data_IF_198456622658
#
_entry.id   IF_198456622658
#
_cell.length_a   1.000
_cell.length_b   1.000
_cell.length_c   1.000
_cell.angle_alpha   90.00
_cell.angle_beta   90.00
_cell.angle_gamma   90.00
#
_symmetry.space_group_name_H-M   'P 1'
#
loop_
_entity.id
_entity.type
_entity.pdbx_description
1 polymer ?
#
# COMPACT_ATOMS: atom_id res chain seq x y z
N UNK A 1 7.36 13.04 -18.16
CA UNK A 1 6.39 13.51 -18.71
C UNK A 1 5.63 12.64 -19.53
N UNK A 2 5.73 11.48 -19.70
CA UNK A 2 4.38 10.50 -19.87
C UNK A 2 3.55 9.87 -19.23
N UNK A 3 3.67 10.07 -17.92
CA UNK A 3 3.15 9.32 -16.66
C UNK A 3 1.59 9.86 -16.02
N UNK A 4 2.00 11.68 -16.01
CA UNK A 4 0.99 12.22 -15.39
C UNK A 4 -0.38 12.30 -16.63
N UNK A 5 -0.06 12.19 -17.66
CA UNK A 5 -1.26 12.09 -18.55
C UNK A 5 -2.28 11.12 -18.89
N UNK A 6 -1.76 9.81 -18.35
CA UNK A 6 -2.36 8.73 -18.11
C UNK A 6 -3.55 8.35 -17.20
N UNK A 7 -3.40 8.96 -15.82
CA UNK A 7 -4.29 8.98 -14.54
C UNK A 7 -4.81 9.97 -14.93
N UNK A 8 -4.95 11.27 -15.39
CA UNK A 8 -5.91 12.22 -16.01
C UNK A 8 -6.42 11.82 -17.01
N UNK A 9 -5.98 10.43 -17.69
CA UNK A 9 -7.18 10.00 -18.87
C UNK A 9 -7.91 8.96 -17.68
N UNK A 10 -7.92 8.10 -17.15
CA UNK A 10 -8.74 7.40 -16.29
C UNK A 10 -9.98 8.53 -15.59
N UNK A 11 -9.25 9.44 -15.11
CA UNK A 11 -9.95 10.29 -14.75
C UNK A 11 -11.29 11.02 -15.36
N UNK A 12 -10.74 11.07 -16.44
CA UNK A 12 -11.77 11.92 -17.57
C UNK A 12 -12.83 10.77 -18.39
N UNK A 13 -12.26 9.44 -18.24
CA UNK A 13 -13.36 8.63 -19.00
C UNK A 13 -14.36 8.28 -17.92
N UNK A 14 -13.84 8.38 -16.49
CA UNK A 14 -14.44 8.29 -15.92
C UNK A 14 -16.32 9.35 -15.30
N UNK A 15 -15.46 11.30 -15.51
CA UNK A 15 -16.72 12.19 -15.65
C UNK A 15 -17.70 11.74 -16.45
N UNK A 16 -17.67 10.87 -17.58
CA UNK A 16 -18.96 10.47 -18.64
C UNK A 16 -19.47 9.25 -18.11
N UNK A 17 -19.00 9.25 -16.97
CA UNK A 17 -19.83 7.53 -16.43
C UNK A 17 -20.82 7.67 -14.87
N UNK A 18 -20.10 8.81 -14.39
CA UNK A 18 -20.06 9.10 -12.49
C UNK A 18 -21.42 9.70 -13.10
N UNK A 19 -21.99 10.37 -13.14
CA UNK A 19 -22.61 11.22 -12.92
C UNK A 19 -23.88 11.25 -14.21
N UNK A 20 -25.14 10.81 -13.65
CA UNK A 20 -26.06 10.67 -14.48
C UNK A 20 -26.57 12.10 -14.19
N UNK A 21 -26.23 13.09 -14.89
CA UNK A 21 -26.67 14.26 -14.86
C UNK A 21 -26.77 15.24 -16.15
N UNK A 22 -27.97 15.03 -17.16
CA UNK A 22 -28.51 16.11 -17.88
C UNK A 22 -27.67 16.80 -18.61
N UNK A 23 -27.63 16.06 -19.54
CA UNK A 23 -26.99 17.03 -20.71
C UNK A 23 -28.05 16.46 -22.17
N UNK A 24 -28.87 17.19 -22.52
CA UNK A 24 -29.92 16.99 -23.63
C UNK A 24 -28.89 16.96 -24.91
N UNK A 25 -28.40 15.87 -25.03
CA UNK A 25 -28.00 14.77 -26.35
C UNK A 25 -29.42 14.34 -27.04
N UNK A 26 -30.12 14.38 -27.87
CA UNK A 26 -31.17 13.57 -28.67
C UNK A 26 -30.67 12.55 -28.92
N UNK A 27 -30.71 11.15 -28.10
CA UNK A 27 -30.45 10.24 -28.46
C UNK A 27 -31.07 9.44 -27.17
N UNK A 28 -31.81 8.51 -27.31
CA UNK A 28 -32.47 7.91 -25.84
C UNK A 28 -30.99 7.08 -25.12
N UNK A 29 -30.69 7.50 -24.19
CA UNK A 29 -29.71 6.98 -22.94
C UNK A 29 -30.77 6.51 -22.37
N UNK A 30 -30.95 4.91 -22.35
CA UNK A 30 -31.15 4.41 -21.58
C UNK A 30 -30.59 4.08 -20.38
N UNK A 31 -31.38 4.96 -19.47
CA UNK A 31 -30.79 4.76 -18.21
C UNK A 31 -30.60 3.47 -17.65
N UNK A 32 -29.41 2.82 -17.01
CA UNK A 32 -29.11 1.94 -16.67
C UNK A 32 -29.43 1.86 -14.83
N UNK A 33 -30.11 0.84 -14.91
CA UNK A 33 -30.95 0.30 -13.64
C UNK A 33 -29.93 -0.57 -13.19
N UNK A 34 -29.53 -0.62 -12.20
CA UNK A 34 -28.25 -1.12 -11.71
C UNK A 34 -29.29 -2.56 -10.91
N UNK A 35 -28.50 -3.97 -10.51
CA UNK A 35 -29.42 -5.12 -9.92
C UNK A 35 -29.96 -4.49 -7.93
N UNK A 36 -30.73 -5.05 -7.89
CA UNK A 36 -31.41 -4.60 -6.36
C UNK A 36 -30.69 -4.76 -5.40
N UNK A 37 -30.06 -5.47 -4.97
CA UNK A 37 -29.15 -5.72 -4.22
C UNK A 37 -27.54 -4.49 -4.41
N UNK A 38 -27.06 -3.88 -5.56
CA UNK A 38 -26.60 -2.74 -5.27
C UNK A 38 -27.55 -1.93 -5.21
N UNK A 39 -28.89 -1.62 -5.85
CA UNK A 39 -29.64 -0.11 -5.45
C UNK A 39 -29.14 -0.46 -3.80
N UNK A 40 -29.62 -1.36 -3.01
CA UNK A 40 -29.76 -1.27 -1.41
C UNK A 40 -28.64 -0.78 -1.08
N UNK A 41 -27.05 -1.43 -1.47
CA UNK A 41 -25.91 -1.30 -1.00
C UNK A 41 -25.40 0.15 -1.55
N UNK A 42 -25.67 0.86 -2.28
CA UNK A 42 -25.80 2.86 -2.76
C UNK A 42 -26.34 3.31 -1.39
N UNK A 43 -27.65 2.52 -1.19
CA UNK A 43 -28.63 3.52 -0.21
C UNK A 43 -28.07 3.33 1.35
N UNK A 44 -27.52 2.86 1.47
CA UNK A 44 -26.82 2.20 3.13
C UNK A 44 -26.41 3.91 3.63
N UNK A 45 -26.34 3.77 4.78
CA UNK A 45 -25.88 5.23 5.88
C UNK A 45 -24.84 5.20 5.50
N UNK A 46 -23.82 4.17 5.84
CA UNK A 46 -22.46 4.33 5.39
C UNK A 46 -21.51 3.25 4.69
N UNK A 47 -20.75 3.71 3.18
CA UNK A 47 -20.49 3.46 2.39
C UNK A 47 -19.01 3.90 2.09
N UNK A 48 -18.20 2.58 1.92
CA UNK A 48 -16.79 2.97 1.27
C UNK A 48 -16.71 4.01 0.35
N UNK A 49 -15.29 4.71 0.28
CA UNK A 49 -14.75 5.54 -0.13
C UNK A 49 -13.88 5.22 -1.27
N UNK A 50 -14.68 4.91 -2.61
CA UNK A 50 -14.11 4.83 -3.55
C UNK A 50 -14.66 5.39 -4.68
N UNK A 51 -13.84 6.69 -5.02
CA UNK A 51 -13.95 6.98 -6.60
C UNK A 51 -13.24 7.55 -7.22
N UNK A 52 -13.30 7.30 -7.99
CA UNK A 52 -11.65 7.30 -9.22
C UNK A 52 -11.73 8.48 -9.85
N UNK A 53 -12.46 9.34 -9.33
CA UNK A 53 -12.54 10.65 -10.17
C UNK A 53 -13.24 11.94 -9.19
N UNK A 54 -13.10 12.86 -9.48
CA UNK A 54 -13.68 14.47 -9.40
C UNK A 54 -13.01 14.58 -7.94
N UNK A 55 -13.55 15.75 -7.10
CA UNK A 55 -13.49 16.64 -5.93
C UNK A 55 -12.80 15.24 -4.61
N UNK A 56 -13.78 14.54 -4.84
CA UNK A 56 -13.95 13.31 -3.66
C UNK A 56 -13.12 11.80 -4.19
N UNK A 57 -12.41 11.87 -4.98
CA UNK A 57 -11.38 10.78 -5.53
C UNK A 57 -10.48 9.98 -4.53
N UNK A 58 -10.25 8.64 -4.09
CA UNK A 58 -9.97 8.34 -3.30
C UNK A 58 -10.03 6.65 -3.88
N UNK A 59 -9.19 6.29 -3.87
CA UNK A 59 -8.77 4.55 -3.64
C UNK A 59 -7.84 4.37 -3.05
N UNK A 60 -8.97 3.19 -2.09
CA UNK A 60 -8.24 2.06 -1.36
C UNK A 60 -6.71 1.69 -1.48
N UNK A 61 -5.35 2.35 -0.80
CA UNK A 61 -4.37 1.02 -0.91
C UNK A 61 -3.97 0.35 -0.05
N UNK A 62 -3.75 -0.82 -0.83
CA UNK A 62 -3.14 -1.15 -2.14
C UNK A 62 -4.54 -1.26 -2.90
N UNK A 63 -3.78 -1.04 -4.31
CA UNK A 63 -5.28 -1.00 -5.43
C UNK A 63 -4.46 -1.52 -6.66
N UNK A 64 -4.88 -2.43 -7.75
CA UNK A 64 -4.08 -2.43 -9.09
C UNK A 64 -4.96 -1.15 -9.46
N UNK A 65 -5.77 -0.26 -9.42
CA UNK A 65 -6.18 0.98 -9.80
C UNK A 65 -4.73 1.88 -9.73
N UNK A 66 -4.36 1.88 -9.25
CA UNK A 66 -3.19 2.81 -9.59
C UNK A 66 -2.06 1.54 -9.87
N UNK A 67 -1.71 1.22 -10.77
CA UNK A 67 -0.99 0.50 -11.16
C UNK A 67 -0.95 0.92 -12.71
N UNK A 68 0.10 1.01 -13.74
CA UNK A 68 0.39 0.65 -15.02
C UNK A 68 0.24 -0.48 -15.77
N UNK A 69 -0.83 -0.77 -16.53
CA UNK A 69 -0.86 -2.07 -16.93
C UNK A 69 0.25 -2.26 -17.81
N UNK A 70 0.69 -1.71 -18.15
CA UNK A 70 1.81 -1.90 -19.31
C UNK A 70 3.37 -2.29 -18.52
N UNK A 71 3.75 -1.86 -17.38
CA UNK A 71 5.03 -1.75 -17.03
C UNK A 71 5.00 -2.52 -15.29
N UNK A 72 3.73 -2.44 -14.91
CA UNK A 72 3.50 -3.02 -13.82
C UNK A 72 3.80 -2.18 -12.76
N UNK A 73 4.56 -0.52 -12.83
CA UNK A 73 5.33 0.13 -11.77
C UNK A 73 3.62 0.72 -10.80
N UNK A 74 3.81 1.14 -10.05
CA UNK A 74 2.96 2.01 -9.47
C UNK A 74 2.20 3.14 -10.40
N UNK A 75 1.48 3.74 -10.35
CA UNK A 75 0.79 5.41 -10.75
C UNK A 75 -0.11 5.97 -9.53
N UNK A 76 0.91 6.23 -8.82
CA UNK A 76 0.45 7.12 -7.43
C UNK A 76 -0.08 8.23 -7.70
N UNK A 77 -0.93 9.08 -7.76
CA UNK A 77 -1.17 10.60 -8.09
C UNK A 77 -0.31 11.51 -7.35
N UNK A 78 0.66 12.05 -7.93
CA UNK A 78 1.58 13.23 -7.16
C UNK A 78 1.07 14.75 -7.56
N UNK A 79 -0.15 14.63 -8.15
CA UNK A 79 -0.17 16.07 -8.59
C UNK A 79 0.66 16.77 -9.74
N UNK A 80 1.01 18.15 -9.62
CA UNK A 80 1.88 19.23 -10.35
C UNK A 80 3.30 18.67 -9.90
N UNK A 81 3.66 18.07 -9.00
CA UNK A 81 5.09 18.09 -8.76
C UNK A 81 5.23 16.74 -9.03
N UNK A 82 5.86 16.60 -10.62
CA UNK A 82 6.26 15.83 -10.99
C UNK A 82 8.10 15.25 -10.93
N UNK A 83 9.00 16.20 -9.78
CA UNK A 83 10.12 15.94 -9.50
C UNK A 83 10.74 14.84 -9.12
N UNK A 84 11.64 14.08 -9.14
CA UNK A 84 12.32 12.42 -8.60
C UNK A 84 12.14 12.54 -7.06
N UNK A 85 11.90 13.63 -6.75
CA UNK A 85 12.70 13.98 -5.27
C UNK A 85 11.03 13.84 -4.80
N UNK A 86 10.06 14.04 -5.45
CA UNK A 86 8.33 13.82 -4.72
C UNK A 86 8.86 12.49 -4.50
N UNK A 87 8.30 11.69 -3.51
CA UNK A 87 8.55 10.25 -2.51
C UNK A 87 7.28 9.69 -3.37
N UNK A 88 6.24 10.61 -3.75
CA UNK A 88 5.05 10.11 -4.70
C UNK A 88 5.69 9.47 -5.72
N UNK A 89 6.40 11.00 -6.71
CA UNK A 89 6.99 10.29 -8.01
C UNK A 89 7.83 9.19 -7.65
N UNK A 90 8.88 9.14 -6.86
CA UNK A 90 9.91 7.71 -6.89
C UNK A 90 9.32 6.38 -6.28
N UNK A 91 7.93 6.21 -5.95
CA UNK A 91 6.93 5.18 -4.95
C UNK A 91 6.70 5.04 -6.68
N UNK A 92 6.37 5.72 -7.05
CA UNK A 92 5.89 5.36 -8.66
C UNK A 92 6.92 4.09 -10.11
N UNK A 93 7.89 4.47 -9.23
CA UNK A 93 9.06 3.48 -9.79
C UNK A 93 9.02 1.95 -9.27
N UNK A 94 8.41 1.80 -8.16
CA UNK A 94 8.21 0.29 -8.18
C UNK A 94 7.35 -0.52 -8.48
N UNK A 95 7.34 -1.43 -8.73
CA UNK A 95 6.93 -3.07 -9.43
C UNK A 95 5.42 -3.14 -8.75
N UNK A 96 5.10 -3.30 -7.46
CA UNK A 96 4.37 -3.28 -6.56
C UNK A 96 4.00 -2.76 -5.20
N UNK A 97 3.31 -3.32 -4.88
CA UNK A 97 2.97 -2.47 -3.10
C UNK A 97 3.79 -3.40 -1.92
N UNK A 98 4.33 -2.69 -0.97
CA UNK A 98 5.13 -3.28 -0.04
C UNK A 98 4.43 -4.16 0.76
N UNK A 99 5.00 -5.67 0.83
CA UNK A 99 4.62 -6.52 1.48
C UNK A 99 4.16 -6.56 2.80
N UNK A 100 4.61 -5.48 3.73
CA UNK A 100 4.10 -5.47 5.35
C UNK A 100 3.30 -4.00 4.80
N UNK A 101 2.67 -3.67 3.82
CA UNK A 101 1.92 -2.46 3.86
C UNK A 101 0.62 -2.69 4.92
N UNK A 102 0.02 -2.21 5.95
CA UNK A 102 -1.57 -2.47 6.13
C UNK A 102 -2.77 -2.21 4.94
N UNK A 103 -3.39 -2.44 4.48
CA UNK A 103 -4.32 -2.18 3.63
C UNK A 103 -5.48 -0.96 4.24
N UNK A 104 -5.25 -0.18 3.72
CA UNK A 104 -6.53 1.21 4.17
C UNK A 104 -8.19 1.54 3.55
N UNK A 105 -9.02 1.21 4.19
CA UNK A 105 -10.28 1.41 3.86
C UNK A 105 -10.74 2.60 4.51
N UNK A 106 -11.06 4.04 3.33
CA UNK A 106 -12.26 4.61 4.20
C UNK A 106 -13.54 4.78 4.11
N UNK A 107 -14.23 5.21 4.73
CA UNK A 107 -15.49 4.83 4.86
C UNK A 107 -15.91 6.56 4.99
N UNK A 108 -17.64 6.46 4.92
CA UNK A 108 -18.15 7.88 4.86
C UNK A 108 -19.66 7.60 5.50
N UNK A 109 -20.67 8.73 5.96
CA UNK A 109 -21.67 8.36 6.15
C UNK A 109 -21.81 8.26 7.59
N UNK A 110 -22.53 7.27 8.28
CA UNK A 110 -22.42 7.72 10.06
C UNK A 110 -21.65 6.79 10.54
N UNK A 111 -20.64 6.61 9.73
CA UNK A 111 -19.25 6.12 10.50
C UNK A 111 -19.13 4.79 11.22
N UNK A 112 -17.76 4.80 11.78
CA UNK A 112 -17.70 3.33 11.90
C UNK A 112 -16.99 3.50 13.41
N UNK A 113 -17.80 2.40 14.02
CA UNK A 113 -16.90 2.14 15.69
C UNK A 113 -15.28 1.80 15.57
N UNK A 114 -15.07 1.87 17.09
CA UNK A 114 -13.83 1.42 17.29
C UNK A 114 -13.60 -0.08 17.46
N UNK A 115 -13.58 -1.12 16.80
CA UNK A 115 -13.91 -2.41 16.69
C UNK A 115 -13.11 -3.18 16.41
N UNK A 116 -12.83 -4.35 16.75
CA UNK A 116 -11.86 -5.29 15.55
C UNK A 116 -13.13 -6.17 14.93
N UNK A 117 -12.85 -6.44 13.85
CA UNK A 117 -13.72 -7.03 13.18
C UNK A 117 -12.95 -8.72 12.74
N UNK A 118 -14.34 -9.31 13.13
CA UNK A 118 -14.05 -10.81 12.80
C UNK A 118 -14.72 -11.31 11.78
N UNK A 119 -15.33 -10.86 11.25
CA UNK A 119 -16.18 -11.48 9.81
C UNK A 119 -16.53 -10.00 8.56
N UNK A 120 -16.66 -10.96 7.72
CA UNK A 120 -17.17 -9.93 6.66
C UNK A 120 -16.08 -9.68 5.64
N UNK A 121 -14.78 -9.67 6.07
CA UNK A 121 -13.26 -8.87 5.63
C UNK A 121 -12.73 -10.79 4.60
N UNK A 122 -12.65 -10.42 3.65
CA UNK A 122 -11.68 -11.83 2.78
C UNK A 122 -10.58 -11.17 2.44
N UNK A 123 -9.64 -12.15 2.69
CA UNK A 123 -8.15 -11.71 2.13
C UNK A 123 -7.73 -13.25 1.57
N UNK A 124 -7.35 -13.07 0.24
CA UNK A 124 -6.84 -14.41 -0.25
C UNK A 124 -5.74 -14.36 -1.14
N UNK A 125 -4.53 -15.09 -1.13
CA UNK A 125 -3.61 -15.30 -1.93
C UNK A 125 -3.97 -16.25 -3.40
N UNK A 126 -3.47 -15.43 -4.66
CA UNK A 126 -3.54 -16.35 -5.75
C UNK A 126 -2.34 -17.55 -6.54
N UNK A 127 -2.66 -18.00 -6.68
CA UNK A 127 -1.79 -18.37 -7.87
C UNK A 127 -0.75 -18.01 -8.44
N UNK A 128 -1.88 -16.92 -9.98
CA UNK A 128 -1.23 -16.32 -11.19
C UNK A 128 -1.98 -15.05 -10.84
N UNK A 129 -1.71 -14.39 -11.54
CA UNK A 129 -2.02 -13.18 -11.61
C UNK A 129 -3.54 -12.89 -12.40
N UNK A 130 -3.99 -11.54 -12.25
CA UNK A 130 -5.87 -11.65 -12.76
C UNK A 130 -5.39 -11.57 -14.27
N UNK A 131 -4.23 -11.66 -15.10
CA UNK A 131 -4.05 -11.31 -16.35
C UNK A 131 -3.90 -12.79 -17.20
N UNK A 132 -3.55 -14.04 -15.95
CA UNK A 132 -3.76 -15.05 -16.45
C UNK A 132 -4.64 -16.42 -16.35
N UNK A 133 -4.29 -17.57 -15.94
CA UNK A 133 -5.18 -17.90 -15.17
C UNK A 133 -5.34 -18.20 -13.86
N UNK A 134 -6.31 -17.55 -12.75
CA UNK A 134 -5.72 -17.46 -11.24
C UNK A 134 -6.87 -18.13 -10.53
N UNK A 135 -6.53 -18.34 -9.46
CA UNK A 135 -7.09 -19.53 -8.46
C UNK A 135 -6.26 -19.26 -6.94
N UNK A 136 -7.49 -19.46 -6.56
CA UNK A 136 -7.02 -19.39 -4.72
C UNK A 136 -5.52 -20.46 -4.54
N UNK A 137 -4.46 -19.58 -3.91
CA UNK A 137 -3.65 -20.39 -3.46
C UNK A 137 -3.87 -20.39 -2.08
N UNK A 138 -4.31 -19.91 -1.44
CA UNK A 138 -4.24 -19.30 0.04
C UNK A 138 -5.54 -18.60 0.69
N UNK A 139 -6.59 -19.41 1.76
CA UNK A 139 -7.22 -18.36 2.03
C UNK A 139 -6.73 -17.89 3.38
N UNK A 140 -6.65 -16.24 3.44
CA UNK A 140 -5.43 -15.94 4.43
C UNK A 140 -7.18 -15.77 6.20
N UNK A 141 -6.84 -16.25 7.13
CA UNK A 141 -7.14 -16.40 8.23
C UNK A 141 -7.72 -15.08 9.24
N UNK A 142 -8.58 -14.44 9.23
CA UNK A 142 -8.71 -13.61 9.60
C UNK A 142 -8.81 -13.74 11.39
N UNK A 143 -8.05 -12.99 12.26
CA UNK A 143 -6.93 -13.34 13.16
C UNK A 143 -6.17 -14.13 13.67
N UNK A 144 -5.39 -14.35 12.22
CA UNK A 144 -4.36 -15.63 12.26
C UNK A 144 -3.28 -14.92 11.35
N UNK A 145 -4.01 -14.59 10.23
CA UNK A 145 -3.03 -13.93 9.30
C UNK A 145 -2.86 -12.82 9.15
N UNK A 146 -3.83 -12.37 9.56
CA UNK A 146 -4.18 -10.42 9.27
C UNK A 146 -5.46 -10.11 10.37
N UNK A 147 -5.22 -8.84 10.82
CA UNK A 147 -6.02 -9.00 11.69
C UNK A 147 -6.91 -7.16 11.39
N UNK A 148 -8.44 -7.35 11.20
CA UNK A 148 -9.09 -6.12 10.86
C UNK A 148 -9.56 -5.52 11.88
N UNK A 149 -8.77 -3.53 11.40
CA UNK A 149 -9.88 -3.16 12.93
C UNK A 149 -10.40 -2.22 12.40
N UNK A 150 -11.01 -1.40 12.73
CA UNK A 150 -12.18 -0.40 12.56
C UNK A 150 -11.98 1.01 13.43
N UNK A 151 -11.76 2.27 12.87
CA UNK A 151 -11.64 3.02 13.90
C UNK A 151 -12.38 4.35 13.79
N UNK A 152 -13.65 4.52 14.87
CA UNK A 152 -14.19 5.59 14.92
C UNK A 152 -13.77 7.07 14.44
N UNK A 153 -12.42 7.47 14.81
CA UNK A 153 -11.64 8.98 14.92
C UNK A 153 -11.56 9.09 13.33
N UNK A 154 -11.18 8.17 12.80
CA UNK A 154 -11.04 8.67 11.20
C UNK A 154 -12.10 7.43 10.28
N UNK A 155 -13.05 6.96 11.13
CA UNK A 155 -13.74 6.23 9.87
C UNK A 155 -13.22 5.42 8.71
N UNK A 156 -11.98 4.28 9.34
CA UNK A 156 -10.81 3.25 8.54
C UNK A 156 -10.84 2.13 8.97
N UNK A 157 -11.18 1.39 7.91
CA UNK A 157 -10.82 -0.18 8.61
C UNK A 157 -9.10 -0.06 8.11
N UNK A 158 -8.58 -0.74 9.09
CA UNK A 158 -6.90 -0.98 8.80
C UNK A 158 -7.00 -2.40 8.80
N UNK A 159 -6.30 -3.59 7.89
CA UNK A 159 -6.03 -4.60 7.72
C UNK A 159 -5.16 -4.95 7.42
N UNK A 160 -4.16 -5.29 8.86
CA UNK A 160 -2.90 -5.35 9.12
C UNK A 160 -2.38 -6.82 9.10
N UNK A 161 -1.48 -7.32 7.88
CA UNK A 161 -0.78 -8.50 7.97
C UNK A 161 0.36 -9.14 9.14
N UNK A 162 -0.51 -10.28 9.91
CA UNK A 162 0.68 -10.58 11.15
C UNK A 162 1.84 -10.80 10.34
N UNK A 163 2.09 -11.12 9.47
CA UNK A 163 3.23 -11.17 9.18
C UNK A 163 3.22 -10.62 7.48
N UNK A 164 4.84 -10.51 6.82
CA UNK A 164 5.10 -9.53 5.61
C UNK A 164 4.21 -10.74 4.66
N UNK A 165 3.46 -10.26 3.84
CA UNK A 165 2.98 -11.10 2.48
C UNK A 165 3.75 -11.40 1.76
N UNK A 166 3.33 -12.90 0.37
CA UNK A 166 5.06 -13.51 -0.20
C UNK A 166 4.79 -12.36 -1.00
N UNK A 167 5.86 -11.86 -1.15
CA UNK A 167 6.54 -11.31 -2.81
C UNK A 167 5.83 -12.06 -3.91
N UNK A 168 5.95 -11.14 -5.32
CA UNK A 168 5.86 -11.70 -6.34
C UNK A 168 5.07 -12.26 -6.47
N UNK A 169 3.28 -12.33 -5.61
CA UNK A 169 2.51 -12.71 -5.30
C UNK A 169 1.20 -11.73 -5.32
N UNK A 170 -0.03 -12.19 -6.06
CA UNK A 170 -0.86 -11.29 -6.03
C UNK A 170 -1.93 -11.74 -5.06
N UNK A 171 -2.72 -10.70 -4.36
CA UNK A 171 -4.03 -11.04 -3.17
C UNK A 171 -5.02 -10.12 -3.82
N UNK A 172 -6.60 -10.78 -3.52
CA UNK A 172 -7.60 -10.34 -3.24
C UNK A 172 -8.01 -10.09 -2.18
N UNK A 173 -8.82 -8.88 -1.99
CA UNK A 173 -9.73 -8.32 -0.82
C UNK A 173 -11.19 -8.44 -1.65
N UNK A 174 -12.01 -9.02 -0.08
CA UNK A 174 -13.44 -8.32 -0.41
C UNK A 174 -13.80 -7.74 0.85
N UNK A 175 -14.78 -6.61 0.79
CA UNK A 175 -15.43 -5.98 1.91
C UNK A 175 -16.49 -6.30 1.77
N UNK A 176 -17.84 -6.99 2.87
CA UNK A 176 -18.88 -7.22 2.70
C UNK A 176 -19.48 -6.58 3.35
N UNK A 177 -21.25 -6.75 3.16
CA UNK A 177 -22.17 -6.02 3.99
C UNK A 177 -22.45 -6.51 5.53
N UNK A 178 -21.69 -7.87 5.67
CA UNK A 178 -21.40 -8.19 6.81
C UNK A 178 -20.85 -7.56 7.82
N UNK A 179 -20.00 -6.54 7.14
CA UNK A 179 -19.07 -5.33 8.14
C UNK A 179 -20.35 -4.29 8.66
N UNK A 180 -20.39 -4.01 9.88
CA UNK A 180 -21.39 -3.16 10.43
C UNK A 180 -20.60 -1.56 10.48
N UNK A 181 -21.53 -0.66 10.49
CA UNK A 181 -20.80 0.68 10.84
C UNK A 181 -20.77 1.27 12.21
N UNK A 182 -21.25 2.18 12.83
CA UNK A 182 -21.14 2.41 14.53
C UNK A 182 -22.43 2.17 14.47
N UNK A 183 -23.66 2.00 14.01
CA UNK A 183 -24.92 2.05 14.69
C UNK A 183 -25.45 0.52 14.55
N UNK A 184 -24.48 -0.06 13.94
CA UNK A 184 -24.74 -1.62 13.67
C UNK A 184 -25.46 -2.35 12.39
N UNK A 185 -25.51 -0.73 11.55
CA UNK A 185 -25.99 -1.20 9.93
C UNK A 185 -24.84 -1.95 8.92
N UNK A 186 -25.32 -2.47 8.29
CA UNK A 186 -24.67 -3.39 6.85
C UNK A 186 -23.79 -1.41 6.35
N UNK A 187 -22.20 -2.43 6.22
CA UNK A 187 -21.72 -0.82 5.49
C UNK A 187 -21.98 -1.20 3.52
N UNK A 188 -22.66 -0.04 3.05
CA UNK A 188 -22.56 -0.08 1.69
C UNK A 188 -21.37 0.14 0.98
N UNK A 189 -21.91 0.47 -0.86
CA UNK A 189 -20.98 0.71 -1.73
C UNK A 189 -20.80 2.06 -2.00
N UNK A 190 -20.10 2.30 -2.95
CA UNK A 190 -20.00 3.61 -3.78
C UNK A 190 -20.37 3.36 -5.31
N UNK A 191 -20.55 4.59 -5.74
CA UNK A 191 -20.99 4.87 -7.40
C UNK A 191 -20.32 3.91 -8.08
N UNK A 192 -18.83 4.39 -7.82
CA UNK A 192 -17.74 4.23 -8.47
C UNK A 192 -17.45 2.77 -8.60
N UNK A 193 -17.64 1.70 -7.37
CA UNK A 193 -17.81 0.18 -7.28
C UNK A 193 -19.25 -0.21 -7.88
N UNK A 194 -20.10 0.58 -7.50
CA UNK A 194 -21.51 -0.13 -8.49
C UNK A 194 -21.60 0.10 -10.02
N UNK A 195 -21.22 0.80 -10.59
CA UNK A 195 -20.46 1.27 -12.10
C UNK A 195 -19.84 -0.10 -12.25
N UNK A 196 -19.06 -0.84 -11.33
CA UNK A 196 -17.70 -1.62 -12.29
C UNK A 196 -18.02 -2.58 -11.95
N UNK A 197 -18.82 -2.71 -10.54
CA UNK A 197 -19.56 -3.99 -10.30
C UNK A 197 -20.71 -4.99 -11.05
N UNK A 198 -21.50 -4.29 -11.83
CA UNK A 198 -23.01 -4.01 -12.06
C UNK A 198 -22.77 -4.84 -13.51
N UNK A 199 -23.61 -5.91 -13.82
CA UNK A 199 -23.53 -6.52 -15.39
C UNK A 199 -24.03 -6.21 -16.35
N UNK A 200 -25.15 -4.67 -15.63
CA UNK A 200 -26.13 -4.31 -16.61
C UNK A 200 -25.48 -2.66 -16.98
N UNK A 201 -24.62 -2.74 -16.47
CA UNK A 201 -23.49 -1.15 -17.31
C UNK A 201 -22.54 -1.81 -17.48
N UNK A 202 -21.84 -1.94 -18.97
CA UNK A 202 -21.06 -2.02 -19.49
C UNK A 202 -20.44 -1.41 -20.35
N UNK A 203 -18.85 -1.20 -19.69
CA UNK A 203 -18.10 -0.68 -20.08
C UNK A 203 -17.10 -1.45 -21.43
N UNK A 204 -17.10 -0.59 -22.86
CA UNK A 204 -16.70 -1.76 -23.94
C UNK A 204 -14.97 -1.12 -23.96
N UNK A 205 -14.37 -0.46 -23.91
CA UNK A 205 -13.03 0.27 -24.23
C UNK A 205 -12.33 0.68 -23.14
N UNK A 206 -11.09 1.46 -23.10
CA UNK A 206 -10.05 1.82 -22.25
C UNK A 206 -9.74 1.27 -21.12
N UNK A 207 -9.11 2.45 -20.41
CA UNK A 207 -9.05 1.32 -18.80
C UNK A 207 -10.07 1.00 -18.03
N UNK A 208 -11.11 1.80 -17.92
CA UNK A 208 -12.54 1.86 -17.10
C UNK A 208 -13.04 0.37 -17.29
N UNK A 209 -13.11 0.13 -19.08
CA UNK A 209 -13.14 -1.49 -18.97
C UNK A 209 -12.06 -2.40 -18.44
N UNK A 210 -11.11 -2.32 -18.59
CA UNK A 210 -9.73 -3.29 -17.58
C UNK A 210 -10.33 -3.06 -16.56
N UNK A 211 -10.64 -2.27 -15.59
CA UNK A 211 -10.63 -2.34 -14.32
C UNK A 211 -12.15 -3.02 -14.17
N UNK A 212 -13.46 -2.64 -15.04
CA UNK A 212 -14.22 -3.28 -14.81
C UNK A 212 -14.13 -5.27 -14.60
N UNK A 213 -13.61 -5.26 -15.63
CA UNK A 213 -13.16 -6.29 -16.58
C UNK A 213 -12.67 -7.78 -14.53
N UNK A 214 -11.59 -6.70 -14.16
CA UNK A 214 -10.98 -7.41 -13.05
C UNK A 214 -11.58 -7.17 -12.05
N UNK A 215 -12.36 -6.52 -11.61
CA UNK A 215 -13.38 -6.44 -10.52
C UNK A 215 -14.23 -7.37 -10.51
N UNK A 216 -14.59 -7.82 -11.90
CA UNK A 216 -16.13 -9.14 -11.92
C UNK A 216 -14.93 -9.85 -11.85
N UNK A 217 -14.07 -9.96 -12.22
CA UNK A 217 -13.07 -11.74 -12.19
C UNK A 217 -12.83 -11.80 -10.84
N UNK A 218 -12.25 -10.44 -9.77
CA UNK A 218 -12.39 -10.58 -8.64
C UNK A 218 -13.39 -11.35 -7.80
N UNK A 219 -14.14 -10.40 -7.80
CA UNK A 219 -15.51 -11.38 -7.34
C UNK A 219 -15.69 -12.70 -7.48
N UNK A 220 -15.58 -13.25 -9.31
CA UNK A 220 -16.10 -14.24 -9.48
C UNK A 220 -15.12 -15.18 -8.74
N UNK A 221 -13.88 -14.83 -8.54
CA UNK A 221 -12.91 -16.05 -7.41
C UNK A 221 -13.89 -15.80 -6.23
N UNK A 222 -14.27 -14.98 -5.72
CA UNK A 222 -14.28 -14.82 -4.35
C UNK A 222 -16.10 -15.65 -4.23
N UNK A 223 -17.00 -15.53 -5.22
CA UNK A 223 -18.28 -16.52 -5.50
C UNK A 223 -17.37 -17.85 -5.67
N UNK A 224 -16.57 -18.44 -6.16
CA UNK A 224 -16.60 -19.66 -6.13
C UNK A 224 -15.94 -20.17 -5.24
N UNK A 225 -15.31 -19.31 -3.95
CA UNK A 225 -15.20 -19.54 -2.96
C UNK A 225 -16.08 -19.85 -1.89
N UNK A 226 -17.00 -19.64 -2.03
CA UNK A 226 -18.33 -19.66 -1.39
C UNK A 226 -18.93 -17.79 -0.39
N UNK A 227 -18.37 -16.77 -1.25
CA UNK A 227 -18.88 -15.55 -0.76
C UNK A 227 -19.89 -14.95 -1.63
N UNK A 228 -20.83 -14.54 -0.97
CA UNK A 228 -21.91 -13.95 -1.54
C UNK A 228 -21.79 -12.58 -2.54
N UNK A 229 -21.76 -12.86 -3.73
CA UNK A 229 -21.02 -11.37 -4.38
C UNK A 229 -22.18 -10.76 -4.46
N UNK A 230 -23.62 -10.86 -3.89
CA UNK A 230 -24.48 -10.05 -3.67
C UNK A 230 -24.34 -9.03 -2.22
N UNK A 231 -23.13 -9.61 -1.87
CA UNK A 231 -23.38 -8.90 -0.10
C UNK A 231 -21.62 -7.86 -0.62
N UNK A 232 -20.92 -8.33 -1.50
CA UNK A 232 -19.75 -7.60 -1.62
C UNK A 232 -19.81 -6.37 -1.52
N UNK A 233 -19.17 -5.24 -1.03
CA UNK A 233 -19.53 -4.00 -1.50
C UNK A 233 -18.01 -3.19 -1.91
N UNK A 234 -17.10 -3.66 -1.81
CA UNK A 234 -16.14 -3.51 -2.63
C UNK A 234 -15.24 -4.58 -2.01
N UNK A 235 -14.21 -4.43 -3.55
CA UNK A 235 -13.04 -5.82 -3.70
C UNK A 235 -11.93 -5.44 -4.83
N UNK A 236 -10.89 -5.17 -4.49
CA UNK A 236 -9.40 -5.05 -5.41
C UNK A 236 -8.58 -6.24 -5.52
N UNK A 237 -7.94 -6.27 -5.88
CA UNK A 237 -6.64 -6.76 -6.48
C UNK A 237 -5.23 -5.80 -5.73
N UNK A 238 -4.94 -6.27 -5.11
CA UNK A 238 -4.20 -5.85 -4.73
C UNK A 238 -2.89 -6.33 -4.76
N UNK A 239 -2.26 -5.97 -5.15
CA UNK A 239 -1.32 -6.44 -4.90
C UNK A 239 -0.43 -6.54 -6.06
N UNK A 240 -0.37 -6.42 -6.46
CA UNK A 240 0.17 -6.44 -7.39
C UNK A 240 0.69 -6.69 -8.09
N UNK A 241 0.94 -6.46 -7.97
CA UNK A 241 2.03 -6.91 -8.70
C UNK A 241 1.73 -7.59 -10.25
N UNK A 242 1.21 -7.20 -10.25
CA UNK A 242 1.80 -8.18 -11.52
C UNK A 242 2.29 -8.41 -11.63
N UNK A 243 2.61 -8.46 -11.73
CA UNK A 243 3.76 -9.43 -12.63
C UNK A 243 4.72 -9.73 -11.47
N UNK A 244 4.62 -10.27 -11.39
CA UNK A 244 5.48 -10.56 -10.75
C UNK A 244 6.13 -9.41 -9.62
N UNK A 245 6.04 -9.17 -9.76
CA UNK A 245 7.14 -8.32 -9.54
C UNK A 245 7.56 -8.00 -9.09
N UNK A 246 6.60 -7.95 -8.10
CA UNK A 246 6.79 -7.49 -7.48
C UNK A 246 7.47 -5.91 -7.31
N UNK A 247 7.28 -5.81 -7.32
CA UNK A 247 7.61 -4.87 -6.50
C UNK A 247 8.38 -4.90 -6.07
N UNK A 248 7.07 -5.20 -5.04
CA UNK A 248 8.35 -6.27 -3.70
C UNK A 248 9.28 -6.72 -3.98
N UNK A 249 9.44 -7.44 -5.15
CA UNK A 249 10.44 -8.28 -5.28
C UNK A 249 11.56 -7.38 -5.96
N UNK A 250 11.32 -6.12 -6.98
CA UNK A 250 12.45 -5.33 -6.91
C UNK A 250 13.15 -4.35 -6.04
N UNK A 251 12.03 -4.37 -4.84
CA UNK A 251 12.90 -3.83 -3.70
C UNK A 251 13.40 -5.08 -2.70
N UNK A 252 12.66 -6.12 -2.85
CA UNK A 252 13.88 -7.14 -1.96
C UNK A 252 14.96 -7.37 -2.88
N UNK A 253 14.85 -7.45 -4.28
CA UNK A 253 16.24 -7.99 -4.88
C UNK A 253 17.52 -6.77 -4.57
N UNK A 254 16.93 -5.47 -4.79
CA UNK A 254 17.40 -4.34 -4.09
C UNK A 254 18.58 -4.60 -2.98
N UNK A 255 17.39 -4.73 -2.13
CA UNK A 255 18.42 -5.24 -0.49
C UNK A 255 18.80 -6.39 -0.45
N UNK A 256 18.85 -7.74 -0.94
CA UNK A 256 19.34 -8.89 -1.45
C UNK A 256 20.73 -8.45 -1.76
N UNK A 257 20.89 -8.19 -3.02
CA UNK A 257 22.26 -7.74 -3.72
C UNK A 257 23.24 -6.91 -3.06
N UNK A 258 22.37 -5.85 -2.24
CA UNK A 258 23.05 -4.99 -1.03
C UNK A 258 24.23 -5.97 0.11
N UNK A 259 22.61 -6.41 0.41
CA UNK A 259 22.82 -7.67 2.06
C UNK A 259 24.42 -8.78 1.49
N UNK A 260 24.21 -9.00 -0.37
CA UNK A 260 25.40 -10.32 -0.43
C UNK A 260 26.11 -9.43 -0.63
N UNK A 261 26.40 -8.05 -1.05
CA UNK A 261 27.61 -7.70 -1.47
C UNK A 261 28.33 -7.48 0.04
N UNK A 262 27.58 -6.73 1.02
CA UNK A 262 28.77 -6.83 2.37
C UNK A 262 28.62 -8.09 2.75
N UNK A 263 27.98 -9.22 2.98
CA UNK A 263 28.25 -10.53 3.28
C UNK A 263 29.54 -10.88 3.19
N UNK A 264 29.57 -10.73 1.87
CA UNK A 264 30.54 -11.38 0.59
C UNK A 264 31.99 -10.19 1.35
N UNK A 265 32.23 -9.58 1.16
CA UNK A 265 33.20 -8.32 1.85
C UNK A 265 33.35 -8.98 3.40
N UNK A 266 32.89 -9.00 4.33
CA UNK A 266 32.61 -9.88 5.43
C UNK A 266 33.49 -11.43 5.66
N UNK A 267 32.55 -12.20 4.51
CA UNK A 267 33.87 -13.50 4.33
C UNK A 267 35.30 -13.19 3.71
N UNK A 268 35.69 -12.43 3.33
CA UNK A 268 36.78 -11.75 2.23
C UNK A 268 37.73 -11.53 3.12
N UNK A 269 37.28 -10.96 4.66
CA UNK A 269 38.06 -10.59 5.42
C UNK A 269 38.52 -8.53 5.19
N UNK A 270 38.84 -8.75 6.02
CA UNK A 270 39.25 -6.84 6.35
C UNK A 270 39.95 -6.13 5.31
N UNK A 271 41.10 -6.81 4.57
CA UNK A 271 41.45 -6.33 3.38
C UNK A 271 40.70 -6.25 2.24
N UNK A 272 39.64 -7.02 1.99
CA UNK A 272 38.25 -7.09 1.18
C UNK A 272 37.61 -5.73 1.35
N UNK A 273 37.06 -5.76 2.50
CA UNK A 273 36.12 -4.66 3.02
C UNK A 273 36.86 -3.14 2.46
N UNK A 274 38.81 -3.06 2.58
CA UNK A 274 38.97 -1.95 1.81
C UNK A 274 38.46 -1.64 0.62
N UNK A 275 38.83 -2.72 -0.12
CA UNK A 275 38.38 -2.66 -1.32
C UNK A 275 37.31 -2.39 -1.39
N UNK A 276 36.21 -3.10 -1.30
CA UNK A 276 34.81 -2.67 -1.51
C UNK A 276 34.19 -1.58 -1.44
N UNK A 277 34.73 -1.08 -0.32
CA UNK A 277 34.14 0.07 0.54
C UNK A 277 34.93 1.39 -0.03
N UNK A 278 35.78 1.26 -0.69
CA UNK A 278 36.65 2.03 -1.19
C UNK A 278 35.93 3.34 -2.14
N UNK A 279 35.09 4.20 -2.24
CA UNK A 279 34.46 5.38 -2.42
C UNK A 279 35.65 6.27 -3.59
N UNK A 280 35.74 5.88 -4.73
CA UNK A 280 36.86 6.73 -5.76
C UNK A 280 35.94 8.19 -6.45
N UNK A 281 36.26 9.20 -5.46
CA UNK A 281 35.85 10.42 -5.98
C UNK A 281 34.33 10.71 -5.18
N UNK A 282 33.78 10.15 -4.12
CA UNK A 282 33.00 10.45 -3.10
C UNK A 282 33.99 11.30 -1.47
N UNK A 283 35.12 10.59 -1.37
CA UNK A 283 36.14 11.38 -0.76
C UNK A 283 36.07 10.07 0.96
N UNK A 284 35.83 8.75 0.33
CA UNK A 284 35.58 7.49 1.65
C UNK A 284 36.76 6.74 1.06
N UNK A 285 37.56 7.24 0.93
CA UNK A 285 39.42 6.65 0.30
C UNK A 285 39.87 5.99 1.05
N UNK A 286 39.28 5.39 2.32
CA UNK A 286 39.89 4.73 3.21
C UNK A 286 38.68 3.39 4.59
N UNK A 287 39.59 2.51 4.48
CA UNK A 287 38.63 1.47 4.88
C UNK A 287 37.57 1.24 5.96
N UNK A 288 36.62 0.95 6.18
CA UNK A 288 36.22 0.65 6.70
C UNK A 288 36.35 0.64 7.96
N UNK A 289 35.93 1.35 9.25
CA UNK A 289 36.83 1.16 10.36
C UNK A 289 35.42 1.67 11.55
N UNK A 290 35.63 1.24 12.93
CA UNK A 290 34.88 1.49 13.61
C UNK A 290 35.26 1.76 15.29
N UNK A 291 35.58 3.26 15.72
CA UNK A 291 36.07 3.49 16.48
C UNK A 291 35.21 3.84 17.77
N UNK A 292 35.73 2.78 19.15
CA UNK A 292 34.91 3.11 20.10
C UNK A 292 35.51 4.27 21.14
N UNK A 293 34.96 5.23 21.81
CA UNK A 293 35.50 6.15 22.58
C UNK A 293 34.86 5.75 23.66
N UNK A 294 35.60 6.51 24.86
CA UNK A 294 34.98 6.12 26.51
C UNK A 294 33.46 6.41 26.87
N UNK A 295 33.31 5.12 27.60
CA UNK A 295 31.22 5.51 28.25
C UNK A 295 31.03 6.71 28.23
N UNK A 296 29.93 6.94 27.84
CA UNK A 296 29.39 8.05 28.56
C UNK A 296 27.77 8.03 29.43
N UNK A 297 27.87 9.13 30.10
CA UNK A 297 26.82 8.97 30.60
C UNK A 297 25.55 9.79 30.28
N UNK A 298 24.46 7.81 29.46
CA UNK A 298 23.75 8.38 28.88
C UNK A 298 22.29 9.36 29.05
N UNK A 299 22.17 8.96 30.87
CA UNK A 299 21.39 9.53 31.44
C UNK A 299 21.17 10.89 31.38
N UNK A 300 22.76 11.50 31.14
CA UNK A 300 22.85 12.78 31.25
C UNK A 300 22.75 13.62 30.25
N UNK A 301 23.44 12.78 29.29
CA UNK A 301 23.12 13.46 27.86
C UNK A 301 21.80 13.50 27.37
N UNK A 302 21.18 12.67 27.68
CA UNK A 302 19.92 12.57 27.02
C UNK A 302 19.06 13.24 27.87
N UNK A 303 19.49 13.70 29.34
CA UNK A 303 18.19 14.32 29.93
C UNK A 303 19.13 15.98 29.49
N UNK A 304 20.22 16.52 28.98
CA UNK A 304 20.47 17.68 28.57
C UNK A 304 20.16 17.89 26.84
N UNK A 305 19.32 17.03 25.98
CA UNK A 305 18.99 17.16 24.55
C UNK A 305 17.76 18.02 24.71
N UNK A 306 17.82 18.76 24.06
CA UNK A 306 16.42 19.38 23.88
C UNK A 306 15.67 19.48 22.75
N UNK A 307 16.69 18.64 21.71
CA UNK A 307 15.54 18.08 20.53
C UNK A 307 15.19 17.13 20.47
N UNK A 308 15.41 15.94 21.47
CA UNK A 308 15.10 14.35 21.58
C UNK A 308 13.43 15.05 21.81
N UNK A 309 13.09 15.76 23.21
CA UNK A 309 11.73 16.23 23.79
C UNK A 309 11.01 16.52 22.23
N UNK A 310 12.19 17.47 21.49
CA UNK A 310 10.70 18.32 20.48
C UNK A 310 10.33 17.34 19.64
N UNK A 311 11.61 16.15 19.43
CA UNK A 311 11.03 15.41 17.99
C UNK A 311 10.33 13.80 18.15
N UNK A 312 10.95 13.34 19.67
CA UNK A 312 9.91 12.24 20.43
C UNK A 312 8.85 12.26 21.28
N UNK A 313 9.01 13.55 21.97
CA UNK A 313 8.20 13.90 23.00
C UNK A 313 8.79 13.74 24.43
N UNK A 314 8.07 14.72 25.46
CA UNK A 314 8.61 14.73 26.36
C UNK A 314 7.98 13.38 27.24
N UNK A 315 7.42 12.32 27.15
CA UNK A 315 7.24 11.67 28.12
C UNK A 315 8.05 10.27 27.04
N UNK A 316 8.06 10.28 26.41
CA UNK A 316 8.66 9.19 25.46
C UNK A 316 10.65 9.78 26.15
N UNK A 317 10.85 10.91 26.43
CA UNK A 317 12.05 10.64 27.00
C UNK A 317 12.12 10.52 28.47
N UNK A 318 11.13 10.13 29.11
CA UNK A 318 10.91 9.96 30.45
C UNK A 318 11.35 8.74 30.60
N UNK A 319 10.17 7.76 29.79
CA UNK A 319 10.21 6.11 29.18
C UNK A 319 11.59 6.14 29.33
N UNK A 320 12.05 6.37 28.45
CA UNK A 320 13.90 6.22 27.74
C UNK A 320 14.57 6.03 29.04
N UNK A 321 14.65 7.55 29.89
CA UNK A 321 15.37 7.52 30.84
C UNK A 321 15.06 6.31 31.96
N UNK A 322 13.56 6.16 32.08
CA UNK A 322 13.39 5.13 33.32
C UNK A 322 13.73 4.00 33.07
N UNK A 323 13.94 3.45 32.07
CA UNK A 323 14.03 2.07 31.12
C UNK A 323 15.70 1.91 31.34
N UNK A 324 16.44 3.26 30.82
CA UNK A 324 17.96 2.85 31.16
C UNK A 324 18.45 2.69 32.41
N UNK A 325 17.76 3.61 33.30
CA UNK A 325 18.12 3.79 34.99
C UNK A 325 17.74 2.63 35.25
N UNK A 326 16.71 1.69 34.65
CA UNK A 326 15.84 0.23 35.72
C UNK A 326 17.17 -1.01 35.40
N UNK A 327 17.86 -0.67 33.85
CA UNK A 327 18.73 -1.64 33.43
C UNK A 327 19.99 -1.08 33.68
N UNK A 328 21.28 -2.77 33.55
CA UNK A 328 22.48 -2.16 33.42
C UNK A 328 22.86 -2.15 32.11
N UNK A 329 23.07 -0.73 31.29
CA UNK A 329 23.27 -0.88 30.39
C UNK A 329 24.84 0.27 30.15
N UNK A 330 25.65 -0.02 29.45
CA UNK A 330 26.64 1.06 29.04
C UNK A 330 26.70 1.28 27.65
N UNK A 331 27.12 2.78 27.78
CA UNK A 331 26.81 3.18 26.44
C UNK A 331 27.70 3.78 26.08
N UNK A 332 28.17 3.59 24.69
CA UNK A 332 30.20 4.18 24.44
C UNK A 332 29.78 5.20 22.97
N UNK A 333 30.41 6.21 23.21
CA UNK A 333 30.04 7.18 21.50
C UNK A 333 31.13 6.47 21.12
N UNK A 334 31.17 6.31 19.81
CA UNK A 334 32.12 6.25 19.32
C UNK A 334 31.70 6.43 17.31
N UNK A 335 32.45 5.89 16.45
CA UNK A 335 32.30 6.67 15.08
C UNK A 335 32.12 5.48 14.40
N UNK A 336 31.65 5.41 13.36
CA UNK A 336 31.57 4.13 12.56
C UNK A 336 31.93 4.41 10.73
N UNK A 337 32.65 3.81 9.69
CA UNK A 337 32.42 4.38 8.58
C UNK A 337 31.52 3.51 7.99
N UNK A 338 30.96 4.02 7.28
CA UNK A 338 29.77 2.71 6.79
C UNK A 338 29.98 2.59 5.14
N UNK A 339 29.96 1.46 4.41
CA UNK A 339 29.68 2.01 3.04
C UNK A 339 28.50 2.50 2.35
N UNK A 340 28.72 3.47 1.31
CA UNK A 340 27.67 4.67 0.83
C UNK A 340 27.16 3.29 -0.67
N UNK A 341 26.06 3.27 -0.62
CA UNK A 341 25.07 2.65 -0.90
C UNK A 341 24.70 4.06 -2.17
N UNK A 342 24.31 4.77 -2.03
CA UNK A 342 23.67 5.97 -3.10
C UNK A 342 24.92 6.33 -3.70
N UNK A 343 24.25 6.35 -5.24
CA UNK A 343 24.93 7.76 -6.01
C UNK A 343 24.32 8.73 -5.73
N UNK A 344 25.37 9.66 -6.72
CA UNK A 344 24.95 10.72 -7.11
C UNK A 344 23.53 11.12 -7.64
N UNK A 345 22.67 11.72 -6.84
CA UNK A 345 21.22 11.47 -7.89
C UNK A 345 19.88 10.50 -7.22
N UNK A 346 20.34 10.02 -5.93
CA UNK A 346 19.68 9.20 -4.90
C UNK A 346 19.11 7.97 -5.69
N UNK A 347 19.94 7.35 -6.77
CA UNK A 347 19.73 5.91 -7.27
C UNK A 347 20.79 4.78 -6.18
N UNK A 348 20.39 3.87 -6.04
CA UNK A 348 20.75 2.75 -4.98
C UNK A 348 22.00 1.83 -5.90
N UNK A 349 23.42 1.78 -5.18
CA UNK A 349 24.41 1.36 -5.81
C UNK A 349 24.42 -0.15 -4.92
N UNK A 350 24.50 -1.11 -5.60
CA UNK A 350 24.86 -2.44 -5.31
C UNK A 350 26.15 -2.80 -4.33
N UNK A 351 26.88 -2.09 -5.56
CA UNK A 351 28.31 -2.02 -5.13
C UNK A 351 29.23 -0.35 -4.32
N UNK A 352 29.27 -0.81 -3.07
CA UNK A 352 29.90 0.29 -2.48
C UNK A 352 30.89 1.23 -3.40
#
# INVERSE_FOLDING_TARGET
MKQVIKLSLLCSALWLAGCGDETNSSGASTEVVYESYIQQALQRDTTIKFALSGKDANVPLPSFALMNAKDGTLEIPSGSNTSGSNPLVAMGQVDGWPITMPLFLDFKGAGLADNIITSGIYLYELTDSMTGSPSIKALLTNGVDYTAISSAASDKILIVPTKALNASSEYILAVTSEVSDANGNPVGTSASYAALKSKNKIYSEGDIATLQKVTQGVEKIFQLSGVDETQIVYSTXXXXXXXXXXXTQSVSNTLFATRGATASAFANGSNQLETVWKQTGLGLDTAYTMQLGTPVDFAAALTADDNFSTYVGADKKTAILGTYTANTVDVTKGTVRLPYYLETGSNWNTQP
#
